data_IF_848062183105
#
_entry.id   IF_848062183105
#
_cell.length_a   1.000
_cell.length_b   1.000
_cell.length_c   1.000
_cell.angle_alpha   90.00
_cell.angle_beta   90.00
_cell.angle_gamma   90.00
#
_symmetry.space_group_name_H-M   'P 1'
#
loop_
_entity.id
_entity.type
_entity.pdbx_description
1 polymer ?
#
# COMPACT_ATOMS: atom_id res chain seq x y z
N UNK A 1 -51.21 37.46 -21.24
CA UNK A 1 -52.54 37.61 -20.84
C UNK A 1 -53.03 37.15 -19.72
N UNK A 2 -53.79 38.11 -18.88
CA UNK A 2 -54.14 37.29 -17.46
C UNK A 2 -53.24 36.45 -16.62
N UNK A 3 -52.96 37.28 -15.68
CA UNK A 3 -53.10 38.11 -14.96
C UNK A 3 -54.19 37.08 -13.35
N UNK A 4 -53.95 37.90 -12.01
CA UNK A 4 -54.19 37.81 -10.72
C UNK A 4 -54.97 36.47 -10.26
N UNK A 5 -54.77 36.02 -8.94
CA UNK A 5 -55.15 37.30 -6.87
C UNK A 5 -54.43 37.12 -6.30
N UNK A 6 -54.30 37.98 -5.43
CA UNK A 6 -54.21 38.18 -4.24
C UNK A 6 -55.27 37.74 -3.46
N UNK A 7 -54.75 36.67 -1.95
CA UNK A 7 -56.10 37.46 -1.20
C UNK A 7 -55.16 37.28 0.57
N UNK A 8 -54.83 38.32 1.44
CA UNK A 8 -54.63 39.05 2.70
C UNK A 8 -55.26 38.08 4.03
N UNK A 9 -54.28 37.49 5.06
CA UNK A 9 -54.65 38.03 6.27
C UNK A 9 -56.60 38.12 7.12
N UNK A 10 -56.27 37.90 8.27
CA UNK A 10 -55.59 38.23 9.37
C UNK A 10 -55.58 37.61 10.76
N UNK A 11 -54.78 38.17 11.38
CA UNK A 11 -54.38 38.28 12.91
C UNK A 11 -55.93 37.75 13.95
N UNK A 12 -55.14 37.32 15.30
CA UNK A 12 -55.99 37.05 16.13
C UNK A 12 -54.98 36.90 17.58
N UNK A 13 -54.56 37.72 18.30
CA UNK A 13 -53.94 38.63 19.71
C UNK A 13 -54.69 37.75 21.09
N UNK A 14 -53.58 37.28 21.54
CA UNK A 14 -54.01 36.79 22.96
C UNK A 14 -53.16 36.48 23.80
N UNK A 15 -52.88 37.68 24.79
CA UNK A 15 -52.36 38.01 25.87
C UNK A 15 -53.00 37.12 27.15
N UNK A 16 -52.15 36.52 28.20
CA UNK A 16 -52.85 36.72 29.60
C UNK A 16 -51.25 36.45 30.17
N UNK A 17 -51.30 36.87 31.14
CA UNK A 17 -49.92 37.31 32.10
C UNK A 17 -50.58 36.99 33.83
N UNK A 18 -50.08 36.19 34.77
CA UNK A 18 -49.73 36.01 35.64
C UNK A 18 -49.09 35.36 36.47
N UNK A 19 -47.94 35.27 37.22
CA UNK A 19 -47.17 36.00 38.37
C UNK A 19 -47.56 35.41 39.62
N UNK A 20 -45.54 35.29 39.79
CA UNK A 20 -45.45 34.97 41.45
C UNK A 20 -45.80 34.18 42.50
N UNK A 21 -44.21 33.33 42.39
CA UNK A 21 -43.91 32.25 43.66
C UNK A 21 -42.55 32.44 43.82
N UNK A 22 -42.26 33.41 44.50
CA UNK A 22 -40.18 33.44 45.23
C UNK A 22 -40.83 32.34 46.67
N UNK A 23 -39.82 31.36 46.71
CA UNK A 23 -38.99 30.81 47.91
C UNK A 23 -37.56 30.59 47.33
N UNK A 24 -36.90 31.54 48.55
CA UNK A 24 -35.93 31.41 48.77
C UNK A 24 -35.22 30.50 50.06
N UNK A 25 -34.53 29.11 49.78
CA UNK A 25 -34.33 28.16 50.91
C UNK A 25 -32.24 27.88 50.67
N UNK A 26 -31.60 28.73 51.44
CA UNK A 26 -30.04 28.47 51.63
C UNK A 26 -30.15 27.49 52.62
N UNK A 27 -29.41 26.65 52.04
CA UNK A 27 -28.30 25.58 53.50
C UNK A 27 -27.74 24.46 52.30
N UNK A 28 -26.57 24.58 52.59
CA UNK A 28 -25.65 23.32 52.64
C UNK A 28 -24.87 23.38 52.11
N UNK A 29 -23.38 23.79 52.19
CA UNK A 29 -22.22 23.10 51.69
C UNK A 29 -21.85 21.75 52.52
N UNK A 30 -21.52 21.56 50.97
CA UNK A 30 -21.43 19.41 51.47
C UNK A 30 -19.85 19.63 50.08
N UNK A 31 -19.41 19.67 50.63
CA UNK A 31 -17.91 19.72 50.10
C UNK A 31 -17.83 17.88 49.86
N UNK A 32 -18.17 17.27 48.59
CA UNK A 32 -18.21 16.57 47.57
C UNK A 32 -17.11 16.74 46.34
N UNK A 33 -15.64 16.15 46.59
CA UNK A 33 -15.00 15.91 45.17
C UNK A 33 -15.94 15.21 44.33
N UNK A 34 -16.05 16.46 43.20
CA UNK A 34 -16.53 16.05 41.66
C UNK A 34 -15.25 15.55 41.48
N UNK A 35 -15.43 14.27 41.57
CA UNK A 35 -14.42 13.02 40.18
C UNK A 35 -14.21 13.84 39.30
N UNK A 36 -13.38 14.52 38.59
CA UNK A 36 -13.45 14.36 37.38
C UNK A 36 -13.62 13.21 37.02
N UNK A 37 -14.20 12.78 36.29
CA UNK A 37 -14.06 11.64 35.24
C UNK A 37 -13.22 12.05 34.55
N UNK A 38 -11.72 12.00 34.18
CA UNK A 38 -10.74 11.49 33.60
C UNK A 38 -11.71 10.38 32.37
N UNK A 39 -11.72 10.76 31.13
CA UNK A 39 -12.48 10.25 30.50
C UNK A 39 -10.84 10.08 29.72
N UNK A 40 -10.65 8.60 30.11
CA UNK A 40 -9.51 8.13 29.48
C UNK A 40 -9.45 8.16 28.38
N UNK A 41 -8.11 9.25 27.61
CA UNK A 41 -7.96 9.28 26.12
C UNK A 41 -7.63 7.96 25.69
N UNK A 42 -8.48 6.61 25.54
CA UNK A 42 -8.15 5.78 24.70
C UNK A 42 -7.37 6.31 23.55
N UNK A 43 -6.27 5.50 23.44
CA UNK A 43 -5.64 5.07 22.54
C UNK A 43 -6.60 5.51 20.82
N UNK A 44 -6.53 6.56 19.97
CA UNK A 44 -7.24 6.81 18.61
C UNK A 44 -6.19 5.80 18.15
N UNK A 45 -7.02 4.61 17.87
CA UNK A 45 -7.31 3.65 16.81
C UNK A 45 -7.75 3.78 15.50
N UNK A 46 -8.08 4.52 15.29
CA UNK A 46 -8.59 5.28 13.44
C UNK A 46 -7.58 5.24 12.62
N UNK A 47 -7.30 4.15 11.82
CA UNK A 47 -5.94 4.05 11.19
C UNK A 47 -6.50 3.90 9.60
N UNK A 48 -6.02 5.29 8.86
CA UNK A 48 -6.48 5.24 7.52
C UNK A 48 -5.45 4.22 6.63
N UNK A 49 -5.82 3.77 5.57
CA UNK A 49 -4.69 3.31 4.40
C UNK A 49 -4.72 3.56 3.66
N UNK A 50 -3.65 4.25 2.82
CA UNK A 50 -3.58 5.10 1.46
C UNK A 50 -2.32 4.26 0.49
N UNK A 51 -3.36 2.79 -0.63
CA UNK A 51 -2.49 2.54 -1.37
C UNK A 51 -1.82 3.52 -2.43
N UNK A 52 -1.25 3.35 -3.41
CA UNK A 52 -0.39 4.05 -4.53
C UNK A 52 -1.79 4.22 -5.51
N UNK A 53 -2.75 2.98 -5.84
CA UNK A 53 -3.69 3.26 -6.53
C UNK A 53 -4.77 2.43 -5.78
N UNK A 54 -6.11 3.06 -6.22
CA UNK A 54 -7.16 2.19 -5.63
C UNK A 54 -7.72 1.04 -6.86
N UNK A 55 -8.10 -0.77 -6.77
CA UNK A 55 -8.24 -1.29 -7.32
C UNK A 55 -7.20 -2.06 -7.88
N UNK A 56 -6.11 -2.04 -7.51
CA UNK A 56 -4.91 -2.79 -7.62
C UNK A 56 -5.28 -4.27 -7.02
N UNK A 57 -5.28 -5.09 -7.52
CA UNK A 57 -5.46 -6.48 -6.73
C UNK A 57 -4.53 -6.45 -5.44
N UNK A 58 -3.37 -6.52 -5.84
CA UNK A 58 -2.23 -6.20 -4.49
C UNK A 58 -2.61 -5.46 -3.18
N UNK A 59 -3.17 -4.01 -3.43
CA UNK A 59 -3.53 -3.67 -2.58
C UNK A 59 -4.67 -3.57 -2.42
N UNK A 60 -5.31 -4.48 -2.66
CA UNK A 60 -7.26 -4.55 -1.73
C UNK A 60 -6.37 -5.97 -1.63
N UNK A 61 -5.74 -7.47 -1.55
CA UNK A 61 -5.11 -7.98 -0.56
C UNK A 61 -4.50 -7.47 0.79
N UNK A 62 -3.45 -6.59 0.38
CA UNK A 62 -2.78 -6.09 1.43
C UNK A 62 -4.25 -5.16 2.47
N UNK A 63 -4.41 -4.43 2.03
CA UNK A 63 -5.70 -3.49 2.88
C UNK A 63 -6.83 -4.70 3.71
N UNK A 64 -6.94 -5.50 3.16
CA UNK A 64 -7.58 -6.28 3.30
C UNK A 64 -7.08 -7.41 4.56
N UNK A 65 -6.08 -7.52 4.65
CA UNK A 65 -4.69 -7.76 5.85
C UNK A 65 -4.67 -6.61 7.11
N UNK A 66 -4.40 -5.15 6.82
CA UNK A 66 -5.05 -4.27 7.60
C UNK A 66 -5.56 -4.34 8.45
N UNK A 67 -7.19 -4.16 6.98
CA UNK A 67 -8.24 -3.97 8.17
C UNK A 67 -8.73 -5.28 9.06
N UNK A 68 -8.37 -6.64 9.06
CA UNK A 68 -8.46 -7.83 9.78
C UNK A 68 -7.44 -7.48 11.15
N UNK A 69 -6.03 -6.87 10.87
CA UNK A 69 -6.06 -6.29 12.10
C UNK A 69 -6.48 -5.36 12.74
N UNK A 70 -6.68 -4.07 12.46
CA UNK A 70 -7.40 -3.28 12.93
C UNK A 70 -8.63 -3.83 13.80
N UNK A 71 -9.55 -4.48 13.30
CA UNK A 71 -10.22 -5.07 13.56
C UNK A 71 -10.56 -5.71 14.82
N UNK A 72 -8.86 -6.97 14.68
CA UNK A 72 -9.00 -7.70 15.76
C UNK A 72 -8.48 -7.07 16.89
N UNK A 73 -7.92 -5.77 16.92
CA UNK A 73 -7.41 -5.19 18.19
C UNK A 73 -8.30 -3.74 18.52
N UNK A 74 -9.44 -4.01 17.47
CA UNK A 74 -10.71 -3.28 18.49
C UNK A 74 -10.58 -1.52 17.62
N UNK A 75 -10.17 -1.20 16.41
CA UNK A 75 -9.56 0.13 16.07
C UNK A 75 -10.81 0.56 14.95
N UNK A 76 -9.89 1.35 14.37
CA UNK A 76 -11.36 1.98 13.18
C UNK A 76 -10.56 2.13 11.49
N UNK A 77 -11.20 1.33 11.09
CA UNK A 77 -10.65 1.04 9.70
C UNK A 77 -11.04 1.72 8.77
N UNK A 78 -9.70 2.41 7.64
CA UNK A 78 -11.17 3.15 6.76
C UNK A 78 -9.57 2.94 5.37
N UNK A 79 -9.88 3.30 3.89
CA UNK A 79 -9.40 3.25 2.95
C UNK A 79 -9.65 4.35 2.22
N UNK A 80 -8.72 4.54 1.95
CA UNK A 80 -8.73 5.92 0.45
C UNK A 80 -7.52 5.98 -0.39
N UNK A 81 -7.81 6.58 -1.63
CA UNK A 81 -7.25 6.75 -2.25
C UNK A 81 -7.17 6.96 -3.75
N UNK A 82 -6.14 7.49 -4.30
CA UNK A 82 -6.23 7.96 -6.36
C UNK A 82 -6.83 6.74 -6.79
N UNK A 83 -7.09 6.95 -7.77
CA UNK A 83 -7.93 5.87 -9.04
C UNK A 83 -6.18 5.72 -9.98
N UNK A 84 -5.44 6.41 -10.04
CA UNK A 84 -3.93 6.07 -10.62
C UNK A 84 -2.89 6.29 -9.91
N UNK A 85 -1.84 5.88 -10.25
CA UNK A 85 -0.67 5.88 -9.25
C UNK A 85 0.11 6.77 -9.84
N UNK A 86 0.24 8.48 -9.50
CA UNK A 86 1.35 9.36 -9.70
C UNK A 86 1.77 10.17 -8.67
N UNK A 87 2.73 10.74 -8.12
CA UNK A 87 3.84 11.34 -7.64
C UNK A 87 2.85 12.40 -6.56
N UNK A 88 2.28 12.94 -6.94
CA UNK A 88 0.76 14.15 -6.28
C UNK A 88 -0.65 13.77 -6.14
N UNK A 89 -0.62 12.74 -6.42
CA UNK A 89 -2.15 12.24 -6.45
C UNK A 89 -2.64 11.91 -5.11
N UNK A 90 -1.68 11.35 -3.79
CA UNK A 90 -1.99 10.80 -2.80
C UNK A 90 -1.84 12.51 -1.46
N UNK A 91 -1.45 13.35 -1.79
CA UNK A 91 -1.34 14.36 -1.20
C UNK A 91 -2.88 14.77 -0.82
N UNK A 92 -3.70 15.15 -1.65
CA UNK A 92 -5.31 15.92 -0.92
C UNK A 92 -5.73 14.72 0.25
N UNK A 93 -5.49 13.23 -0.03
CA UNK A 93 -5.88 12.36 0.73
C UNK A 93 -5.06 12.43 2.15
N UNK A 94 -3.75 12.70 2.16
CA UNK A 94 -3.22 12.56 3.52
C UNK A 94 -3.70 14.18 4.12
N UNK A 95 -3.87 15.26 3.47
CA UNK A 95 -4.08 16.38 4.79
C UNK A 95 -5.42 15.96 4.60
N UNK A 96 -6.61 15.25 4.38
CA UNK A 96 -7.82 15.02 4.81
C UNK A 96 -7.90 14.29 6.09
N UNK A 97 -6.95 13.10 5.98
CA UNK A 97 -6.79 12.32 6.91
C UNK A 97 -5.99 12.73 8.42
N UNK A 98 -5.03 13.49 7.81
CA UNK A 98 -4.52 14.50 9.29
C UNK A 98 -5.98 15.89 9.35
N UNK A 99 -7.10 16.43 8.67
CA UNK A 99 -7.85 17.05 8.73
C UNK A 99 -8.90 16.22 9.92
N UNK A 100 -9.02 14.87 9.55
CA UNK A 100 -9.77 14.12 10.00
C UNK A 100 -9.50 13.65 11.43
N UNK A 101 -8.06 13.81 12.22
CA UNK A 101 -7.31 13.58 13.04
C UNK A 101 -7.49 11.76 13.40
N UNK A 102 -7.32 11.58 11.94
CA UNK A 102 -6.66 9.83 12.74
C UNK A 102 -5.69 9.72 13.51
N UNK A 103 -5.72 8.55 14.28
CA UNK A 103 -4.33 8.36 14.82
C UNK A 103 -3.43 7.93 13.84
N UNK A 104 -3.69 7.31 13.19
CA UNK A 104 -2.65 6.49 12.09
C UNK A 104 -2.53 6.43 10.63
N UNK A 105 -1.39 7.10 9.78
CA UNK A 105 -2.07 6.84 8.32
C UNK A 105 -0.44 6.00 8.05
N UNK A 106 -1.38 4.74 7.09
CA UNK A 106 -0.43 3.66 6.32
C UNK A 106 -0.72 3.88 4.87
N UNK A 107 1.14 4.49 4.52
CA UNK A 107 0.79 5.28 3.35
C UNK A 107 2.18 3.77 2.29
N UNK A 108 1.46 3.94 1.05
CA UNK A 108 2.61 3.07 0.12
C UNK A 108 2.84 4.37 -0.85
N UNK A 109 4.00 5.11 -0.85
CA UNK A 109 4.09 5.91 -1.78
C UNK A 109 4.22 6.05 -3.14
N UNK A 110 3.76 6.93 -4.09
CA UNK A 110 3.97 6.72 -5.37
C UNK A 110 4.92 7.53 -5.81
N UNK A 111 5.91 8.38 -5.06
CA UNK A 111 6.93 9.41 -4.86
C UNK A 111 7.95 9.50 -3.78
N UNK A 112 9.22 9.32 -3.77
CA UNK A 112 9.29 9.32 -2.46
C UNK A 112 9.88 11.09 -1.75
N UNK A 113 9.46 11.89 -2.81
CA UNK A 113 9.70 13.55 -2.07
C UNK A 113 7.95 14.32 -2.37
N UNK A 114 7.28 13.89 -3.44
CA UNK A 114 6.40 14.24 -3.63
C UNK A 114 5.48 14.68 -2.81
N UNK A 115 5.39 13.59 -1.42
CA UNK A 115 4.49 13.63 -0.45
C UNK A 115 4.62 14.22 0.89
N UNK A 116 5.68 14.23 0.72
CA UNK A 116 6.87 14.70 2.02
C UNK A 116 5.88 15.40 3.20
N UNK A 117 5.79 16.81 2.31
CA UNK A 117 5.54 17.85 2.73
C UNK A 117 3.77 17.39 4.08
N UNK A 118 2.93 16.99 3.29
CA UNK A 118 1.89 16.50 3.29
C UNK A 118 1.82 15.80 4.65
N UNK A 119 2.62 14.69 4.56
CA UNK A 119 3.32 13.40 5.56
C UNK A 119 3.44 14.15 6.94
N UNK A 120 5.05 15.48 6.83
CA UNK A 120 4.94 16.15 7.76
C UNK A 120 3.73 17.01 8.35
N UNK A 121 3.37 17.63 7.64
CA UNK A 121 1.88 18.36 8.10
C UNK A 121 1.01 17.42 9.25
N UNK A 122 1.35 15.84 8.90
CA UNK A 122 0.13 14.99 9.23
C UNK A 122 0.93 14.50 10.49
N UNK A 123 1.87 14.59 10.59
CA UNK A 123 2.75 14.60 12.12
C UNK A 123 2.59 15.40 12.92
N UNK A 124 3.14 16.92 12.13
CA UNK A 124 3.06 17.42 13.13
C UNK A 124 1.32 18.20 13.59
N UNK A 125 0.15 17.57 13.29
CA UNK A 125 -0.99 17.37 13.46
C UNK A 125 -0.63 15.97 14.63
N UNK A 126 -0.06 15.47 15.04
CA UNK A 126 -0.20 14.22 15.84
C UNK A 126 -0.32 12.85 14.89
N UNK A 127 -0.49 12.83 13.85
CA UNK A 127 -0.72 11.45 13.39
C UNK A 127 0.70 10.86 13.05
N UNK A 128 0.27 9.48 13.49
CA UNK A 128 1.18 8.20 13.19
C UNK A 128 1.59 8.10 11.78
N UNK A 129 2.99 8.40 11.31
CA UNK A 129 2.68 8.04 9.82
C UNK A 129 4.14 6.82 9.41
N UNK A 130 3.41 5.41 8.71
CA UNK A 130 3.72 4.63 8.37
C UNK A 130 3.81 4.43 7.20
N UNK A 131 5.00 3.69 6.22
CA UNK A 131 4.84 3.36 4.98
C UNK A 131 4.76 2.16 5.07
N UNK A 132 4.49 1.60 4.09
CA UNK A 132 4.89 0.32 3.16
C UNK A 132 4.86 -0.32 2.15
N UNK A 133 5.18 -1.25 1.76
CA UNK A 133 5.39 -1.95 0.26
C UNK A 133 6.50 -0.75 -0.40
N UNK A 134 5.89 0.78 -0.55
CA UNK A 134 6.57 1.51 -1.43
C UNK A 134 7.07 2.79 -0.45
N UNK A 135 8.12 3.15 -0.20
CA UNK A 135 8.77 4.10 0.96
C UNK A 135 8.69 5.37 0.71
N UNK A 136 9.01 6.68 1.57
CA UNK A 136 8.81 7.84 1.16
C UNK A 136 10.45 8.09 1.81
N UNK A 137 10.62 9.89 1.61
CA UNK A 137 11.99 9.95 2.37
C UNK A 137 11.92 9.41 4.21
N UNK A 138 12.95 8.68 4.34
CA UNK A 138 12.72 8.23 6.03
C UNK A 138 12.63 9.80 7.06
N UNK A 139 12.83 10.64 6.22
CA UNK A 139 12.35 12.15 7.22
C UNK A 139 11.16 12.44 7.32
N UNK A 140 10.61 11.58 6.79
CA UNK A 140 8.41 12.28 6.62
C UNK A 140 7.80 11.54 6.96
N UNK A 141 8.60 10.18 7.80
CA UNK A 141 7.36 8.90 8.08
C UNK A 141 8.33 8.58 9.63
N UNK A 142 7.29 8.15 10.53
CA UNK A 142 7.52 7.27 11.49
C UNK A 142 8.49 5.83 11.51
N UNK A 143 7.88 5.00 10.76
CA UNK A 143 8.05 3.84 10.32
C UNK A 143 8.10 3.06 8.90
N UNK A 144 8.83 2.48 8.44
CA UNK A 144 8.76 1.81 7.03
C UNK A 144 8.46 0.32 6.80
N UNK A 145 7.38 -0.68 6.84
CA UNK A 145 7.39 -1.85 6.97
C UNK A 145 7.51 -2.56 5.36
N UNK A 146 8.86 -2.79 5.49
CA UNK A 146 9.39 -3.54 4.04
C UNK A 146 8.96 -4.92 4.15
N UNK A 147 8.14 -5.43 2.76
CA UNK A 147 8.02 -6.75 2.69
C UNK A 147 9.22 -7.53 2.41
N UNK A 148 10.61 -7.13 1.74
CA UNK A 148 11.25 -7.70 1.61
C UNK A 148 12.41 -6.97 1.60
N UNK A 149 14.05 -7.27 1.94
CA UNK A 149 15.30 -6.45 1.42
C UNK A 149 15.28 -6.52 0.12
N UNK A 150 15.89 -5.33 -0.64
CA UNK A 150 15.93 -4.94 -2.20
C UNK A 150 16.76 -6.12 -3.08
N UNK A 151 17.84 -6.03 -2.46
CA UNK A 151 19.04 -7.32 -2.43
C UNK A 151 17.47 -8.52 -3.01
N UNK A 152 17.11 -9.53 -1.87
CA UNK A 152 16.34 -10.21 -1.77
C UNK A 152 15.45 -10.36 -3.47
N UNK A 153 15.02 -9.39 -2.94
CA UNK A 153 13.54 -9.08 -4.46
C UNK A 153 14.38 -9.16 -6.12
N UNK A 154 15.31 -8.45 -5.56
CA UNK A 154 15.94 -8.31 -7.03
C UNK A 154 16.77 -9.59 -7.38
N UNK A 155 17.12 -10.17 -6.68
CA UNK A 155 18.24 -11.75 -7.01
C UNK A 155 17.33 -12.80 -6.85
N UNK A 156 15.98 -12.69 -6.56
CA UNK A 156 15.51 -13.91 -6.77
C UNK A 156 14.36 -13.89 -8.32
N UNK A 157 14.51 -12.19 -8.66
CA UNK A 157 13.29 -12.59 -10.03
C UNK A 157 14.89 -12.48 -11.18
N UNK A 158 16.27 -12.07 -11.06
CA UNK A 158 17.14 -12.24 -11.60
C UNK A 158 17.74 -14.19 -12.07
N UNK A 159 17.51 -14.54 -10.38
CA UNK A 159 17.98 -16.10 -10.57
C UNK A 159 16.93 -17.25 -11.63
N UNK A 160 15.76 -16.84 -11.10
CA UNK A 160 14.45 -17.27 -12.17
C UNK A 160 14.28 -16.87 -13.69
N UNK A 161 14.56 -15.38 -13.86
CA UNK A 161 14.97 -15.65 -15.76
C UNK A 161 15.56 -15.92 -16.25
N UNK A 162 17.00 -15.67 -15.13
CA UNK A 162 18.79 -16.71 -16.05
C UNK A 162 17.89 -18.06 -15.81
N UNK A 163 17.68 -18.83 -14.97
CA UNK A 163 16.85 -20.50 -14.93
C UNK A 163 16.66 -20.59 -16.53
N UNK A 164 15.19 -20.04 -16.67
CA UNK A 164 14.63 -20.05 -17.48
C UNK A 164 14.96 -19.87 -19.09
N UNK A 165 15.58 -19.09 -19.01
CA UNK A 165 16.66 -18.78 -20.30
C UNK A 165 17.67 -19.39 -20.53
N UNK A 166 18.32 -20.18 -19.84
CA UNK A 166 19.93 -20.76 -19.74
C UNK A 166 21.07 -19.71 -19.47
N UNK A 167 20.51 -18.40 -18.66
CA UNK A 167 21.75 -17.82 -18.46
C UNK A 167 22.54 -17.36 -19.19
N UNK A 168 21.41 -16.86 -20.78
CA UNK A 168 21.88 -16.25 -21.52
C UNK A 168 20.82 -15.94 -22.40
N UNK A 169 21.02 -14.71 -23.11
CA UNK A 169 20.15 -13.84 -23.93
C UNK A 169 20.09 -12.87 -23.91
N UNK A 170 18.97 -11.73 -24.88
CA UNK A 170 18.32 -10.21 -24.25
C UNK A 170 17.11 -10.81 -23.32
N UNK A 171 16.97 -9.72 -22.33
CA UNK A 171 16.06 -9.67 -21.44
C UNK A 171 15.49 -8.47 -21.51
N UNK A 172 14.32 -7.79 -20.80
CA UNK A 172 13.76 -6.85 -20.90
C UNK A 172 13.03 -6.82 -19.69
N UNK A 173 13.08 -5.71 -19.00
CA UNK A 173 12.21 -5.22 -17.39
C UNK A 173 10.72 -4.76 -17.68
N UNK A 174 9.83 -5.07 -17.83
CA UNK A 174 8.55 -4.17 -17.71
C UNK A 174 8.06 -3.60 -16.32
N UNK A 175 8.69 -2.27 -16.07
CA UNK A 175 8.08 -2.09 -14.52
C UNK A 175 6.80 -0.84 -14.43
N UNK A 176 6.42 -0.41 -12.94
CA UNK A 176 5.64 0.60 -12.97
C UNK A 176 5.51 2.01 -13.18
N UNK A 177 5.87 2.54 -12.62
CA UNK A 177 6.15 3.90 -12.81
C UNK A 177 7.56 4.32 -13.30
N UNK A 178 8.19 5.11 -13.58
CA UNK A 178 9.42 5.84 -13.37
C UNK A 178 10.12 6.40 -12.10
N UNK A 179 9.26 6.81 -11.45
CA UNK A 179 8.98 7.03 -10.15
C UNK A 179 8.89 6.47 -8.91
N UNK A 180 8.56 5.28 -9.25
CA UNK A 180 8.11 3.81 -8.31
C UNK A 180 9.40 3.65 -7.35
N UNK A 181 9.35 4.36 -6.40
CA UNK A 181 10.84 4.02 -5.17
C UNK A 181 11.55 2.76 -4.74
N UNK A 182 9.96 1.39 -4.49
CA UNK A 182 10.94 0.40 -4.27
C UNK A 182 11.45 -0.19 -5.83
N UNK A 183 10.62 -0.40 -7.02
CA UNK A 183 10.95 -0.83 -8.16
C UNK A 183 12.47 -0.36 -8.43
N UNK A 184 12.07 1.13 -8.75
CA UNK A 184 13.73 1.73 -9.37
C UNK A 184 14.80 0.61 -8.33
N UNK A 185 15.04 0.80 -7.06
CA UNK A 185 15.87 0.19 -6.15
C UNK A 185 16.37 -1.16 -6.75
N UNK A 186 14.99 -1.97 -6.66
CA UNK A 186 15.63 -3.73 -7.43
C UNK A 186 15.99 -3.49 -8.65
N UNK A 187 15.94 -2.44 -9.45
CA UNK A 187 15.80 -2.63 -10.96
C UNK A 187 17.80 -2.41 -10.80
N UNK A 188 18.06 -1.38 -9.91
CA UNK A 188 19.32 -0.65 -10.08
C UNK A 188 20.31 -2.17 -9.49
N UNK A 189 19.35 -3.12 -8.68
CA UNK A 189 20.19 -4.29 -7.97
C UNK A 189 19.98 -5.20 -8.88
N UNK A 190 19.04 -5.52 -9.72
CA UNK A 190 19.10 -6.09 -10.59
C UNK A 190 20.40 -6.02 -12.05
N UNK A 191 20.01 -4.51 -11.94
CA UNK A 191 21.71 -4.79 -13.12
C UNK A 191 22.82 -4.70 -12.48
N UNK A 192 22.97 -4.81 -11.76
CA UNK A 192 24.19 -5.03 -10.39
C UNK A 192 24.63 -6.64 -10.59
N UNK A 193 23.57 -7.20 -10.16
CA UNK A 193 23.58 -8.61 -10.49
C UNK A 193 23.99 -9.37 -11.39
N UNK A 194 22.78 -8.77 -12.63
CA UNK A 194 23.24 -9.13 -14.02
C UNK A 194 24.71 -8.97 -14.24
N UNK A 195 25.08 -7.69 -14.17
CA UNK A 195 26.88 -7.77 -14.43
C UNK A 195 27.59 -8.36 -13.70
N UNK A 196 27.27 -8.42 -13.04
CA UNK A 196 28.64 -9.33 -11.79
C UNK A 196 28.63 -10.65 -11.90
N UNK A 197 26.91 -11.69 -12.20
CA UNK A 197 27.12 -13.14 -12.07
C UNK A 197 26.06 -13.35 -13.30
N UNK A 198 25.59 -12.81 -14.26
CA UNK A 198 25.57 -13.19 -15.43
C UNK A 198 25.48 -12.67 -16.61
N UNK A 199 26.75 -12.45 -16.79
CA UNK A 199 27.37 -11.56 -18.09
C UNK A 199 27.20 -11.57 -19.31
N UNK A 200 26.19 -12.93 -19.52
CA UNK A 200 25.93 -13.66 -20.96
C UNK A 200 24.39 -13.10 -21.16
N UNK A 201 23.67 -12.58 -20.17
CA UNK A 201 22.13 -11.90 -20.23
C UNK A 201 22.63 -10.07 -20.22
N UNK A 202 21.97 -9.83 -21.13
CA UNK A 202 22.19 -8.49 -22.23
C UNK A 202 20.67 -7.42 -21.70
N UNK A 203 20.49 -6.73 -20.87
CA UNK A 203 19.27 -5.74 -20.34
C UNK A 203 19.27 -4.91 -21.73
N UNK A 204 17.90 -5.21 -22.48
CA UNK A 204 18.12 -4.24 -23.90
C UNK A 204 17.55 -3.30 -23.38
N UNK A 205 16.32 -3.13 -22.60
CA UNK A 205 15.34 -1.90 -22.59
C UNK A 205 14.64 -1.96 -20.78
N UNK A 206 14.37 -1.08 -20.05
CA UNK A 206 13.70 -1.20 -18.79
C UNK A 206 12.16 -0.09 -19.89
N UNK A 207 11.20 -0.51 -19.63
CA UNK A 207 9.86 0.01 -19.56
C UNK A 207 8.89 0.16 -18.51
N UNK A 208 8.23 1.50 -19.17
CA UNK A 208 6.68 1.83 -17.71
C UNK A 208 5.73 1.64 -18.04
N UNK A 209 4.75 0.21 -17.27
CA UNK A 209 3.47 0.58 -17.40
C UNK A 209 2.31 0.88 -16.92
N UNK A 210 2.96 2.17 -15.94
CA UNK A 210 2.14 3.17 -15.32
C UNK A 210 1.34 2.39 -14.18
N UNK A 211 1.31 0.84 -13.53
CA UNK A 211 0.31 0.24 -12.92
C UNK A 211 -0.57 0.18 -13.69
N UNK A 212 -0.82 0.37 -15.17
CA UNK A 212 -2.34 -0.01 -15.95
C UNK A 212 -1.97 -1.18 -17.02
N UNK A 213 -3.20 -1.83 -16.69
CA UNK A 213 -3.23 -3.34 -17.47
C UNK A 213 -3.16 -3.05 -18.84
N UNK A 214 -3.52 -1.81 -19.12
CA UNK A 214 -3.60 -2.53 -21.02
C UNK A 214 -1.98 -1.18 -21.49
N UNK A 215 -1.77 -0.18 -20.54
CA UNK A 215 -0.41 0.08 -21.00
C UNK A 215 0.69 -0.78 -21.08
N UNK A 216 0.59 -1.73 -20.06
CA UNK A 216 1.51 -2.69 -19.63
C UNK A 216 1.49 -3.61 -20.78
N UNK A 217 0.04 -4.35 -21.42
CA UNK A 217 0.06 -5.52 -21.96
C UNK A 217 0.16 -4.73 -23.71
N UNK A 218 0.24 -3.24 -24.22
CA UNK A 218 0.82 -2.66 -24.85
C UNK A 218 2.27 -2.25 -25.53
N UNK A 219 2.93 -2.21 -23.89
CA UNK A 219 4.41 -2.84 -24.10
C UNK A 219 4.79 -4.06 -23.85
N UNK A 220 4.43 -4.72 -23.61
CA UNK A 220 4.86 -5.96 -23.57
C UNK A 220 4.86 -6.38 -25.38
N UNK A 221 3.72 -5.75 -26.41
CA UNK A 221 3.72 -6.06 -27.43
C UNK A 221 4.89 -5.05 -28.19
N UNK A 222 5.27 -3.70 -27.72
CA UNK A 222 5.97 -2.84 -28.21
C UNK A 222 7.59 -3.94 -28.01
N UNK A 223 7.81 -4.48 -27.14
CA UNK A 223 8.95 -4.96 -26.69
C UNK A 223 9.82 -6.11 -27.47
N UNK A 224 8.43 -7.02 -27.73
CA UNK A 224 8.42 -8.47 -28.80
C UNK A 224 9.01 -7.90 -30.00
N UNK A 225 7.97 -6.87 -30.69
CA UNK A 225 8.25 -5.94 -32.07
C UNK A 225 9.47 -5.75 -32.33
N UNK A 226 10.04 -4.70 -30.99
CA UNK A 226 11.57 -4.10 -31.26
C UNK A 226 12.81 -4.69 -30.78
N UNK A 227 12.57 -6.07 -29.75
CA UNK A 227 13.46 -6.86 -30.20
C UNK A 227 13.03 -8.28 -30.40
N UNK A 228 12.74 -8.71 -31.48
CA UNK A 228 12.62 -10.21 -31.24
C UNK A 228 13.35 -11.55 -31.43
N UNK A 229 14.85 -10.78 -30.73
CA UNK A 229 15.91 -12.08 -29.98
C UNK A 229 15.54 -12.25 -28.31
N UNK A 230 14.35 -11.36 -28.23
CA UNK A 230 14.17 -11.07 -26.82
C UNK A 230 14.12 -12.86 -26.26
N UNK A 231 14.45 -13.13 -25.20
CA UNK A 231 14.55 -14.13 -24.41
C UNK A 231 14.01 -14.01 -23.24
N UNK A 232 13.36 -13.25 -22.28
CA UNK A 232 12.62 -12.99 -21.34
C UNK A 232 12.66 -11.68 -21.17
N UNK A 233 11.12 -11.75 -19.69
CA UNK A 233 10.73 -10.45 -19.97
C UNK A 233 10.67 -10.47 -18.04
N UNK A 234 11.46 -9.66 -17.41
CA UNK A 234 11.58 -9.25 -16.13
C UNK A 234 10.24 -8.41 -15.49
N UNK A 235 9.18 -8.65 -14.44
CA UNK A 235 8.37 -7.48 -14.38
C UNK A 235 7.92 -7.65 -12.79
N UNK A 236 8.50 -6.79 -12.32
CA UNK A 236 9.02 -6.04 -10.81
C UNK A 236 7.32 -5.28 -10.43
N UNK A 237 6.45 -5.48 -11.10
CA UNK A 237 4.70 -5.05 -10.79
C UNK A 237 3.81 -6.32 -11.06
N UNK A 238 2.85 -6.29 -10.36
CA UNK A 238 1.98 -7.63 -10.13
C UNK A 238 0.93 -6.97 -11.53
N UNK A 239 0.69 -6.08 -11.71
CA UNK A 239 0.16 -5.56 -12.95
C UNK A 239 0.68 -5.75 -14.02
N UNK A 240 2.05 -5.45 -14.00
CA UNK A 240 3.05 -5.63 -15.07
C UNK A 240 3.00 -7.45 -15.35
N UNK A 241 3.18 -8.25 -14.86
CA UNK A 241 3.30 -9.47 -15.25
C UNK A 241 1.92 -10.02 -15.31
N UNK A 242 1.03 -9.57 -14.83
CA UNK A 242 -0.24 -10.29 -15.43
C UNK A 242 -0.71 -9.84 -16.64
N UNK A 243 -0.38 -9.12 -16.94
CA UNK A 243 -0.70 -7.72 -18.40
C UNK A 243 0.54 -8.62 -19.30
N UNK A 244 1.41 -8.75 -18.98
CA UNK A 244 2.60 -9.28 -20.26
C UNK A 244 2.59 -11.01 -20.13
N UNK A 245 1.96 -11.80 -19.14
CA UNK A 245 1.38 -13.23 -19.09
C UNK A 245 0.10 -13.20 -20.12
N UNK A 246 -0.81 -11.84 -20.21
CA UNK A 246 -2.08 -12.42 -20.61
C UNK A 246 -1.79 -12.05 -22.31
N UNK A 247 -0.46 -11.23 -22.38
CA UNK A 247 -0.33 -10.85 -23.68
C UNK A 247 0.58 -12.07 -24.37
N UNK A 248 1.57 -12.66 -23.90
CA UNK A 248 1.99 -14.06 -23.98
C UNK A 248 1.14 -15.29 -24.68
N UNK A 249 0.10 -15.25 -23.35
CA UNK A 249 -0.60 -16.80 -23.75
C UNK A 249 -1.51 -16.81 -24.98
N UNK A 250 -1.35 -15.51 -25.57
CA UNK A 250 -2.34 -15.65 -26.51
C UNK A 250 -1.64 -15.41 -27.85
N UNK A 251 -0.09 -15.18 -27.62
CA UNK A 251 0.33 -14.67 -28.83
C UNK A 251 1.35 -16.24 -28.92
N UNK A 252 2.12 -15.57 -30.44
CA UNK A 252 3.52 -16.85 -31.32
C UNK A 252 4.65 -16.81 -30.21
N UNK A 253 4.78 -15.95 -29.10
CA UNK A 253 5.47 -16.00 -28.11
C UNK A 253 5.44 -16.63 -26.88
N UNK A 254 4.29 -17.31 -26.73
CA UNK A 254 4.34 -18.66 -25.90
C UNK A 254 5.11 -19.51 -25.85
N UNK A 255 5.78 -19.95 -24.48
CA UNK A 255 7.07 -21.12 -24.34
C UNK A 255 8.25 -20.30 -25.29
N UNK A 256 8.02 -19.54 -25.96
CA UNK A 256 9.42 -18.78 -26.62
C UNK A 256 10.19 -17.80 -25.92
N UNK A 257 9.69 -16.91 -25.41
CA UNK A 257 10.04 -16.03 -24.50
C UNK A 257 9.32 -16.07 -22.82
N UNK A 258 10.42 -16.18 -22.20
CA UNK A 258 10.22 -16.32 -20.73
C UNK A 258 9.57 -14.99 -19.78
N UNK A 259 8.52 -15.39 -19.07
CA UNK A 259 8.43 -14.51 -18.01
C UNK A 259 8.22 -14.61 -16.31
N UNK A 260 9.14 -13.63 -15.90
CA UNK A 260 9.30 -13.64 -14.32
C UNK A 260 8.93 -12.35 -13.80
N UNK A 261 8.51 -12.17 -12.53
CA UNK A 261 8.76 -11.18 -11.77
C UNK A 261 7.52 -11.31 -10.35
N UNK A 262 7.14 -10.20 -9.98
CA UNK A 262 6.64 -10.15 -8.73
C UNK A 262 4.87 -10.08 -9.31
N UNK A 263 3.89 -11.14 -8.48
CA UNK A 263 2.79 -11.24 -9.34
C UNK A 263 2.25 -12.40 -8.12
N UNK A 264 0.60 -12.00 -7.98
CA UNK A 264 -0.10 -12.96 -7.04
C UNK A 264 -0.65 -13.88 -7.58
N UNK A 265 -0.25 -15.00 -6.91
CA UNK A 265 -1.00 -16.52 -7.20
C UNK A 265 -2.48 -16.42 -8.17
N UNK A 266 -3.63 -15.81 -7.12
CA UNK A 266 -4.79 -15.49 -7.78
C UNK A 266 -4.75 -14.74 -9.41
N UNK A 267 -4.03 -14.48 -9.80
CA UNK A 267 -3.55 -13.33 -10.94
C UNK A 267 -2.65 -14.27 -12.37
N UNK A 268 -1.85 -15.15 -11.46
CA UNK A 268 -0.95 -15.77 -12.29
C UNK A 268 -1.03 -17.12 -12.16
N UNK A 269 -2.22 -17.72 -11.80
CA UNK A 269 -2.48 -19.11 -11.71
C UNK A 269 -2.75 -19.75 -12.63
N UNK A 270 -3.69 -18.71 -14.01
CA UNK A 270 -4.07 -19.62 -14.97
C UNK A 270 -2.80 -19.86 -15.98
N UNK A 271 -1.84 -18.89 -15.96
CA UNK A 271 -0.91 -18.61 -16.77
C UNK A 271 0.43 -19.57 -16.71
N UNK A 272 0.34 -20.16 -15.26
CA UNK A 272 1.25 -20.80 -14.50
C UNK A 272 1.09 -22.65 -15.05
N UNK A 273 -0.57 -22.71 -14.72
CA UNK A 273 -1.19 -23.74 -15.58
C UNK A 273 -1.26 -24.20 -16.81
N UNK A 274 -1.35 -23.01 -17.78
CA UNK A 274 -1.24 -23.54 -18.73
C UNK A 274 0.57 -23.26 -19.59
N UNK A 275 1.09 -23.14 -19.30
CA UNK A 275 2.32 -23.18 -19.26
C UNK A 275 3.41 -22.19 -19.95
N UNK A 276 2.11 -20.74 -19.73
CA UNK A 276 3.03 -19.36 -20.22
C UNK A 276 3.78 -19.12 -19.12
N UNK A 277 3.80 -19.42 -18.17
CA UNK A 277 4.75 -18.24 -17.01
C UNK A 277 5.32 -19.98 -16.41
N UNK A 278 6.63 -20.10 -15.90
CA UNK A 278 7.06 -20.97 -15.42
C UNK A 278 6.91 -20.72 -13.81
N UNK A 279 7.79 -19.98 -13.45
CA UNK A 279 7.55 -19.39 -12.44
C UNK A 279 7.76 -18.12 -11.82
N UNK A 280 7.13 -17.29 -10.69
CA UNK A 280 7.32 -16.36 -10.20
C UNK A 280 7.50 -15.91 -8.74
N UNK A 281 8.00 -14.68 -7.97
CA UNK A 281 8.22 -14.23 -7.08
C UNK A 281 6.91 -13.45 -6.13
N UNK A 282 7.03 -13.42 -4.87
CA UNK A 282 6.09 -12.33 -4.26
C UNK A 282 6.50 -12.90 -2.63
N UNK A 283 6.07 -11.73 -1.78
CA UNK A 283 5.65 -11.98 0.14
C UNK A 283 4.12 -12.41 -0.61
N UNK A 284 3.76 -12.28 1.20
CA UNK A 284 2.15 -12.38 1.05
C UNK A 284 1.82 -10.86 1.22
N UNK A 285 1.18 -10.29 0.98
CA UNK A 285 0.59 -8.67 0.46
C UNK A 285 -0.19 -8.89 2.10
N UNK A 286 -1.40 -9.87 2.48
CA UNK A 286 -1.82 -9.70 3.52
C UNK A 286 -1.46 -9.58 4.90
N UNK A 287 -0.34 -10.36 5.11
CA UNK A 287 0.59 -10.30 5.78
C UNK A 287 1.35 -9.03 6.36
N UNK A 288 2.27 -8.16 5.01
CA UNK A 288 2.18 -7.09 5.08
C UNK A 288 1.51 -5.64 5.51
N UNK A 289 0.58 -5.85 5.11
CA UNK A 289 -0.73 -4.80 5.99
C UNK A 289 -1.10 -4.99 7.28
N UNK A 290 -1.02 -6.08 7.62
CA UNK A 290 -1.47 -6.71 9.08
C UNK A 290 -0.55 -6.17 10.01
N UNK A 291 1.10 -6.35 9.57
CA UNK A 291 2.10 -5.89 9.64
C UNK A 291 2.29 -4.28 10.22
N UNK A 292 1.82 -3.49 9.59
CA UNK A 292 1.68 -2.49 8.82
C UNK A 292 1.03 -1.91 9.45
N UNK A 293 -0.33 -2.16 10.05
CA UNK A 293 -1.68 -1.73 10.91
C UNK A 293 -1.09 -2.10 12.50
N UNK A 294 -0.48 -2.94 13.02
CA UNK A 294 0.00 -3.35 14.41
C UNK A 294 1.62 -2.58 14.55
N UNK A 295 2.23 -2.42 13.60
CA UNK A 295 3.19 -1.42 13.85
C UNK A 295 2.55 0.21 14.08
N UNK A 296 1.62 0.38 13.37
CA UNK A 296 0.59 1.47 13.68
C UNK A 296 0.33 1.64 14.66
N UNK A 297 -0.23 1.00 15.52
CA UNK A 297 -0.78 0.59 16.75
C UNK A 297 0.07 0.91 17.60
N UNK A 298 1.48 -0.04 17.83
CA UNK A 298 2.57 0.37 18.39
C UNK A 298 3.07 1.50 18.79
N UNK A 299 3.30 2.42 17.79
CA UNK A 299 3.53 3.64 17.73
C UNK A 299 2.54 4.66 18.58
N UNK A 300 0.86 4.67 18.19
CA UNK A 300 0.14 4.83 18.46
C UNK A 300 -0.24 4.71 20.46
N UNK A 301 -0.02 3.81 20.36
CA UNK A 301 -0.03 3.44 21.76
C UNK A 301 1.24 3.65 22.77
N UNK A 302 2.68 4.25 22.28
CA UNK A 302 3.54 4.31 22.84
C UNK A 302 4.61 3.18 23.17
N UNK A 303 4.22 1.92 22.68
CA UNK A 303 5.04 0.70 22.86
C UNK A 303 6.40 1.15 22.20
N UNK A 304 6.55 1.34 20.91
CA UNK A 304 7.76 1.72 20.22
C UNK A 304 7.78 2.98 19.59
N UNK A 305 8.90 3.64 19.33
CA UNK A 305 9.01 5.04 18.90
C UNK A 305 9.66 5.13 17.65
N UNK A 306 9.83 3.80 17.19
CA UNK A 306 10.51 3.91 15.76
C UNK A 306 11.53 3.89 15.85
N UNK A 307 12.67 3.81 17.05
CA UNK A 307 14.28 3.67 17.05
C UNK A 307 14.45 2.12 16.61
N UNK A 308 15.83 1.89 16.67
CA UNK A 308 16.65 0.61 16.10
C UNK A 308 16.57 0.14 17.36
N UNK A 309 15.92 -0.96 17.80
CA UNK A 309 15.81 -2.15 18.81
C UNK A 309 14.63 -2.22 19.26
N UNK A 310 13.94 -1.36 18.95
CA UNK A 310 12.24 -1.59 19.79
C UNK A 310 11.98 -2.52 18.92
N UNK A 311 11.00 -3.45 19.62
CA UNK A 311 10.20 -4.89 19.60
C UNK A 311 8.09 -4.46 19.80
N UNK A 312 7.94 -5.26 19.07
CA UNK A 312 6.44 -5.27 19.61
C UNK A 312 6.06 -6.89 19.13
N UNK A 313 4.42 -6.82 19.19
CA UNK A 313 4.01 -8.15 18.92
C UNK A 313 3.00 -7.61 17.90
N UNK A 314 3.32 -8.76 16.80
CA UNK A 314 2.17 -8.12 15.28
C UNK A 314 1.13 -9.46 15.53
N UNK A 315 0.36 -9.86 16.44
CA UNK A 315 -0.40 -10.83 16.43
C UNK A 315 -0.52 -12.00 16.12
N UNK A 316 -1.20 -12.59 15.28
CA UNK A 316 -0.87 -13.97 14.54
C UNK A 316 0.68 -13.73 13.72
N UNK A 317 1.56 -12.91 13.43
CA UNK A 317 2.58 -13.09 12.75
C UNK A 317 3.85 -13.20 13.74
N UNK A 318 3.58 -12.73 15.43
CA UNK A 318 5.00 -12.86 16.18
C UNK A 318 5.32 -11.41 16.36
N UNK A 319 6.78 -12.01 17.09
CA UNK A 319 7.30 -10.83 17.47
C UNK A 319 8.23 -9.72 16.18
N UNK A 320 8.32 -8.20 15.91
CA UNK A 320 9.18 -8.10 14.99
C UNK A 320 9.72 -7.14 16.12
N UNK A 321 10.83 -6.48 15.13
CA UNK A 321 12.01 -5.83 15.82
C UNK A 321 12.40 -4.32 14.92
N UNK A 322 12.05 -3.45 14.84
CA UNK A 322 12.70 -2.11 14.63
C UNK A 322 14.21 -2.59 14.17
N UNK A 323 14.43 -1.88 12.94
CA UNK A 323 15.90 -2.03 12.43
C UNK A 323 16.49 -1.03 12.04
N UNK A 324 17.50 -0.94 11.62
CA UNK A 324 18.00 0.24 10.35
C UNK A 324 16.98 1.33 9.64
N UNK A 325 16.94 2.80 9.70
CA UNK A 325 16.39 3.58 9.18
C UNK A 325 14.83 3.76 9.41
N UNK A 326 14.40 3.25 10.94
CA UNK A 326 13.51 2.76 10.73
C UNK A 326 12.45 2.29 10.09
N UNK A 327 13.04 0.79 9.73
CA UNK A 327 12.18 -0.16 8.56
C UNK A 327 12.26 -1.57 9.89
N UNK A 328 10.96 -2.04 9.38
CA UNK A 328 10.58 -3.64 10.08
C UNK A 328 10.26 -4.41 8.50
N UNK A 329 11.12 -5.53 8.80
CA UNK A 329 10.90 -6.51 7.43
C UNK A 329 10.50 -7.50 7.83
N UNK A 330 9.48 -7.58 6.84
CA UNK A 330 8.45 -8.85 7.02
C UNK A 330 9.34 -9.88 6.86
N UNK A 331 9.88 -10.52 5.66
CA UNK A 331 10.53 -11.76 5.51
C UNK A 331 11.37 -11.45 3.82
N UNK A 332 11.23 -13.22 3.91
CA UNK A 332 12.01 -13.13 2.53
C UNK A 332 11.20 -13.61 1.16
N UNK A 333 11.63 -13.10 0.08
CA UNK A 333 10.46 -13.11 -0.75
C UNK A 333 10.13 -15.36 -1.50
N UNK A 334 8.97 -15.41 -1.25
CA UNK A 334 8.68 -16.66 -1.09
C UNK A 334 8.50 -17.08 -3.40
N UNK A 335 8.59 -18.07 -3.82
CA UNK A 335 8.59 -18.52 -5.06
C UNK A 335 7.72 -19.04 -5.32
N UNK A 336 6.81 -19.23 -6.45
CA UNK A 336 4.98 -19.47 -6.47
C UNK A 336 5.61 -20.24 -8.30
N UNK A 337 5.12 -21.53 -7.98
CA UNK A 337 5.34 -22.26 -9.51
C UNK A 337 4.24 -23.21 -9.26
N UNK A 338 4.05 -24.58 -10.48
CA UNK A 338 3.13 -25.15 -10.63
C UNK A 338 2.63 -25.84 -9.19
N UNK A 339 3.90 -26.05 -8.56
CA UNK A 339 3.73 -27.90 -7.54
C UNK A 339 2.88 -26.86 -6.31
N UNK A 340 3.45 -25.50 -6.11
CA UNK A 340 2.75 -25.03 -4.99
C UNK A 340 1.83 -23.97 -4.88
N UNK A 341 1.35 -22.92 -6.42
CA UNK A 341 0.69 -21.90 -6.83
C UNK A 341 -1.01 -22.44 -6.36
N UNK A 342 -1.36 -23.90 -6.58
CA UNK A 342 -2.58 -24.35 -5.71
C UNK A 342 -2.54 -24.37 -4.28
N UNK A 343 -2.08 -23.61 -3.50
CA UNK A 343 -2.21 -23.69 -2.16
C UNK A 343 -2.30 -22.15 -1.37
N UNK A 344 -2.31 -21.35 -2.46
CA UNK A 344 -2.24 -19.63 -1.86
C UNK A 344 -3.79 -19.23 -2.84
N UNK A 345 -4.23 -18.35 -2.36
CA UNK A 345 -5.52 -17.57 -2.43
C UNK A 345 -5.60 -16.35 -1.73
N UNK A 346 -4.71 -15.52 -3.01
CA UNK A 346 -4.86 -14.14 -2.57
C UNK A 346 -3.90 -13.37 -3.68
#
# INVERSE_FOLDING_TARGET
MFSHDRKRRPLGVGITALAVGAALALSGCATGGGGATDGGDGDNLAITFLPKNLGNPYFDTSNAGGEEAIEEFGGTYSEVGPSEASPTSQVTFIQTAAQQGVGGLVVSANDPEAICDALNEARDAGVKVVTFDSDTNPECRDLFINQATAEGIAKVQVDLIAEQIGDAGQIAILSASANATNQNAWIEMMEEDLAANHPNIELVETVYGDDDDQTSFDKTAALLQTYPELKGIISPTTVGIAAAARYLSTSEYKGKVALTGLGTPNQMREYVEDGTVTSFALWNPADLGYLAAYATKALIEGEITGEEGDTFEAGKLGDYEVGADASVLLGDPFVFDADNIGDFDF
#
